data_IF_193372324686
#
_entry.id   IF_193372324686
#
_cell.length_a   1.000
_cell.length_b   1.000
_cell.length_c   1.000
_cell.angle_alpha   90.00
_cell.angle_beta   90.00
_cell.angle_gamma   90.00
#
_symmetry.space_group_name_H-M   'P 1'
#
loop_
_entity.id
_entity.type
_entity.pdbx_description
1 polymer ?
#
# COMPACT_ATOMS: atom_id res chain seq x y z
N UNK A 1 -20.48 -28.26 4.60
CA UNK A 1 -20.07 -27.12 4.62
C UNK A 1 -20.38 -26.86 6.10
N UNK A 2 -19.57 -26.35 6.90
CA UNK A 2 -19.80 -25.95 8.15
C UNK A 2 -21.08 -25.31 8.26
N UNK A 3 -21.82 -25.76 9.03
CA UNK A 3 -22.70 -25.04 9.72
C UNK A 3 -22.75 -24.11 11.07
N UNK A 4 -21.48 -24.06 11.42
CA UNK A 4 -21.41 -23.20 12.86
C UNK A 4 -20.04 -22.69 12.22
N UNK A 5 -19.80 -21.41 12.60
CA UNK A 5 -18.25 -21.05 12.53
C UNK A 5 -18.30 -19.83 14.09
N UNK A 6 -17.23 -19.16 14.55
CA UNK A 6 -16.94 -17.96 15.31
C UNK A 6 -17.22 -17.03 15.30
N UNK A 7 -16.39 -16.87 13.66
CA UNK A 7 -16.52 -14.97 12.84
C UNK A 7 -16.92 -15.94 11.40
N UNK A 8 -17.35 -14.93 11.10
CA UNK A 8 -18.11 -14.73 9.48
C UNK A 8 -17.63 -13.48 8.95
N UNK A 9 -16.73 -13.53 7.81
CA UNK A 9 -16.31 -12.32 7.03
C UNK A 9 -17.15 -12.52 5.73
N UNK A 10 -18.04 -11.38 5.79
CA UNK A 10 -19.00 -11.42 4.39
C UNK A 10 -18.54 -10.33 3.45
N UNK A 11 -18.32 -10.90 2.52
CA UNK A 11 -17.44 -9.99 1.32
C UNK A 11 -16.24 -10.82 0.92
N UNK A 12 -16.33 -11.18 -0.45
CA UNK A 12 -14.55 -11.62 -0.61
C UNK A 12 -13.63 -10.71 -1.64
N UNK A 13 -13.76 -9.56 -1.01
CA UNK A 13 -13.22 -7.94 -1.86
C UNK A 13 -11.77 -8.18 -1.02
N UNK A 14 -10.58 -7.04 -1.05
CA UNK A 14 -9.25 -7.27 -0.75
C UNK A 14 -9.54 -6.94 1.06
N UNK A 15 -10.74 -6.36 1.04
CA UNK A 15 -10.64 -5.80 3.31
C UNK A 15 -11.70 -7.27 3.41
N UNK A 16 -11.92 -8.14 2.71
CA UNK A 16 -12.97 -9.24 3.80
C UNK A 16 -11.65 -10.37 3.26
N UNK A 17 -10.70 -10.55 2.61
CA UNK A 17 -9.52 -11.39 2.36
C UNK A 17 -8.41 -11.21 3.61
N UNK A 18 -8.45 -9.59 3.60
CA UNK A 18 -7.39 -8.81 4.80
C UNK A 18 -7.65 -9.65 6.13
N UNK A 19 -9.08 -9.07 6.01
CA UNK A 19 -9.76 -9.47 7.90
C UNK A 19 -9.61 -10.93 8.22
N UNK A 20 -9.83 -12.01 6.84
CA UNK A 20 -10.00 -13.13 7.45
C UNK A 20 -8.13 -13.46 7.64
N UNK A 21 -7.87 -13.23 6.58
CA UNK A 21 -5.80 -13.18 6.55
C UNK A 21 -5.38 -12.95 8.29
N UNK A 22 -6.17 -12.22 8.77
CA UNK A 22 -5.48 -11.55 9.90
C UNK A 22 -6.40 -12.22 11.39
N UNK A 23 -7.12 -12.12 11.37
CA UNK A 23 -7.96 -13.26 11.99
C UNK A 23 -7.29 -14.24 12.54
N UNK A 24 -7.13 -15.19 11.10
CA UNK A 24 -6.17 -16.46 11.45
C UNK A 24 -4.73 -16.70 11.66
N UNK A 25 -3.80 -15.32 11.34
CA UNK A 25 -3.16 -14.89 11.78
C UNK A 25 -2.96 -14.76 13.57
N UNK A 26 -4.07 -14.14 14.02
CA UNK A 26 -3.73 -14.05 15.53
C UNK A 26 -4.35 -15.14 15.87
N UNK A 27 -4.47 -16.65 15.48
CA UNK A 27 -5.27 -18.06 15.83
C UNK A 27 -6.70 -18.06 16.13
N UNK A 28 -6.98 -17.01 15.21
CA UNK A 28 -8.88 -17.12 15.21
C UNK A 28 -8.99 -18.13 13.64
N UNK A 29 -9.04 -19.33 14.38
CA UNK A 29 -8.87 -20.52 12.71
C UNK A 29 -10.49 -20.86 12.61
N UNK A 30 -11.21 -20.66 13.39
CA UNK A 30 -12.58 -21.36 12.93
C UNK A 30 -13.07 -19.80 12.62
N UNK A 31 -13.07 -19.66 11.66
CA UNK A 31 -13.39 -18.42 11.16
C UNK A 31 -13.63 -19.07 9.61
N UNK A 32 -14.83 -18.26 8.64
CA UNK A 32 -15.58 -18.36 7.38
C UNK A 32 -15.84 -17.31 6.92
N UNK A 33 -15.56 -17.11 5.40
CA UNK A 33 -15.76 -15.80 4.41
C UNK A 33 -16.59 -16.02 3.43
N UNK A 34 -17.56 -15.98 3.46
CA UNK A 34 -18.63 -15.68 2.51
C UNK A 34 -19.06 -14.89 1.53
N UNK A 35 -18.86 -14.82 0.62
CA UNK A 35 -19.22 -13.93 -1.31
C UNK A 35 -20.17 -14.65 -1.87
N UNK A 36 -20.55 -13.77 -2.47
CA UNK A 36 -22.03 -14.02 -3.38
C UNK A 36 -21.72 -14.12 -4.81
N UNK A 37 -20.83 -13.63 -5.27
CA UNK A 37 -20.05 -13.61 -6.45
C UNK A 37 -18.59 -14.70 -6.57
N UNK A 38 -18.01 -14.12 -7.16
CA UNK A 38 -16.54 -14.58 -7.23
C UNK A 38 -15.50 -13.37 -6.36
N UNK A 39 -14.73 -13.85 -6.04
CA UNK A 39 -14.04 -13.07 -5.12
C UNK A 39 -12.91 -11.92 -6.20
N UNK A 40 -12.80 -11.07 -5.53
CA UNK A 40 -12.18 -9.61 -5.78
C UNK A 40 -13.24 -8.79 -6.79
N UNK A 41 -14.48 -9.76 -7.69
CA UNK A 41 -15.60 -9.21 -8.32
C UNK A 41 -16.26 -8.17 -8.58
N UNK A 42 -15.97 -7.12 -7.09
CA UNK A 42 -16.78 -6.13 -6.72
C UNK A 42 -15.36 -4.90 -6.67
N UNK A 43 -15.33 -3.64 -5.92
CA UNK A 43 -14.79 -2.50 -6.05
C UNK A 43 -12.98 -2.84 -6.26
N UNK A 44 -13.01 -3.97 -5.77
CA UNK A 44 -11.37 -4.67 -5.44
C UNK A 44 -10.85 -4.95 -6.94
N UNK A 45 -11.55 -5.09 -8.49
CA UNK A 45 -11.40 -4.91 -9.30
C UNK A 45 -11.00 -3.62 -9.93
N UNK A 46 -11.77 -2.71 -9.58
CA UNK A 46 -11.55 -1.52 -9.70
C UNK A 46 -10.84 -0.56 -9.40
N UNK A 47 -9.96 -1.43 -8.61
CA UNK A 47 -8.89 -0.31 -7.84
C UNK A 47 -7.73 -0.37 -9.31
N UNK A 48 -7.28 1.18 -9.12
CA UNK A 48 -6.19 1.64 -9.77
C UNK A 48 -5.09 1.05 -9.53
N UNK A 49 -4.67 0.05 -8.56
CA UNK A 49 -3.43 -0.12 -7.88
C UNK A 49 -2.49 0.79 -7.73
N UNK A 50 -2.48 1.72 -7.33
CA UNK A 50 -1.46 2.76 -7.05
C UNK A 50 -1.20 2.66 -5.84
N UNK A 51 0.09 2.14 -5.52
CA UNK A 51 0.39 1.74 -4.02
C UNK A 51 1.41 3.11 -3.39
N UNK A 52 1.55 3.62 -2.46
CA UNK A 52 2.07 4.46 -1.88
C UNK A 52 2.83 4.77 0.07
N UNK A 53 3.37 5.01 -0.26
CA UNK A 53 3.82 5.38 1.52
C UNK A 53 3.28 6.26 2.24
N UNK A 54 3.77 7.31 1.38
CA UNK A 54 3.45 9.09 1.84
C UNK A 54 1.65 9.18 1.88
N UNK A 55 1.36 9.19 3.18
CA UNK A 55 -0.01 10.24 3.31
C UNK A 55 -0.02 11.03 4.50
N UNK A 56 -0.51 12.27 4.35
CA UNK A 56 -0.85 13.27 5.41
C UNK A 56 -1.32 13.01 6.82
N UNK A 57 -1.75 12.21 7.11
CA UNK A 57 -2.34 11.49 7.97
C UNK A 57 -1.23 10.36 8.40
N UNK A 58 -0.54 10.25 9.42
CA UNK A 58 0.90 9.56 10.00
C UNK A 58 -0.15 7.66 10.23
N UNK A 59 -1.25 7.95 10.73
CA UNK A 59 -1.54 6.42 10.95
C UNK A 59 -2.32 5.44 9.63
N UNK A 60 -2.65 6.35 8.46
CA UNK A 60 -2.55 5.81 7.03
C UNK A 60 -1.35 5.73 6.43
N UNK A 61 -0.54 6.53 6.56
CA UNK A 61 0.92 6.37 6.54
C UNK A 61 1.58 4.77 7.02
N UNK A 62 1.33 4.74 7.98
CA UNK A 62 1.75 3.24 8.75
C UNK A 62 1.03 2.14 8.36
N UNK A 63 -0.46 2.09 7.97
CA UNK A 63 -1.00 1.20 7.40
C UNK A 63 -0.44 1.00 6.15
N UNK A 64 -0.67 2.17 5.32
CA UNK A 64 -0.16 1.54 4.02
C UNK A 64 1.57 1.11 3.80
N UNK A 65 2.21 1.78 4.51
CA UNK A 65 3.64 0.86 5.09
C UNK A 65 3.47 -0.84 5.29
N UNK A 66 2.66 -0.72 6.30
CA UNK A 66 2.23 -2.24 6.56
C UNK A 66 1.77 -2.62 4.96
N UNK A 67 1.12 -2.37 4.29
CA UNK A 67 0.44 -3.09 3.47
C UNK A 67 1.24 -3.70 2.16
N UNK A 68 2.61 -2.36 2.16
CA UNK A 68 3.70 -2.97 1.12
C UNK A 68 4.30 -4.39 1.86
N UNK A 69 4.91 -4.11 3.02
CA UNK A 69 5.72 -5.14 3.36
C UNK A 69 4.44 -6.31 3.63
N UNK A 70 3.07 -5.96 4.09
CA UNK A 70 2.28 -7.38 4.00
C UNK A 70 2.27 -8.18 2.79
N UNK A 71 2.34 -7.49 1.30
CA UNK A 71 2.40 -8.20 -0.12
C UNK A 71 3.73 -8.85 -0.19
N UNK A 72 4.76 -8.34 0.77
CA UNK A 72 6.12 -9.33 0.27
C UNK A 72 5.98 -10.14 1.24
N UNK A 73 5.45 -10.11 2.43
CA UNK A 73 5.06 -11.41 3.28
C UNK A 73 4.19 -12.88 2.49
N UNK A 74 2.87 -12.24 1.79
CA UNK A 74 2.01 -12.73 1.10
C UNK A 74 3.09 -14.11 -0.29
N UNK A 75 3.66 -12.66 -0.93
CA UNK A 75 4.36 -13.21 -1.89
C UNK A 75 5.36 -14.73 -1.25
N UNK A 76 6.12 -14.11 -0.31
CA UNK A 76 7.12 -15.23 0.41
C UNK A 76 6.29 -16.57 0.09
N UNK A 77 5.31 -16.31 0.93
CA UNK A 77 4.67 -17.76 1.89
C UNK A 77 3.80 -18.28 0.73
N UNK A 78 3.10 -17.55 -0.09
CA UNK A 78 2.56 -18.00 -1.46
C UNK A 78 3.11 -18.78 -2.86
N UNK A 79 4.58 -17.94 -2.76
CA UNK A 79 4.73 -18.17 -3.65
C UNK A 79 4.39 -18.04 -5.43
N UNK A 80 3.81 -16.80 -5.07
CA UNK A 80 3.07 -15.89 -5.84
C UNK A 80 2.79 -14.62 -5.81
N UNK A 81 3.09 -13.83 -7.21
CA UNK A 81 3.77 -12.47 -7.06
C UNK A 81 2.58 -11.98 -7.24
N UNK A 82 2.38 -10.73 -6.40
CA UNK A 82 1.34 -9.81 -5.83
C UNK A 82 1.02 -9.00 -7.12
N UNK A 83 2.29 -8.70 -7.82
CA UNK A 83 1.96 -7.84 -9.38
C UNK A 83 2.84 -6.79 -8.54
N UNK A 84 3.37 -6.36 -7.52
CA UNK A 84 4.45 -5.02 -6.81
C UNK A 84 5.12 -4.85 -7.63
N UNK A 85 5.33 -3.63 -8.52
CA UNK A 85 6.57 -3.13 -8.84
C UNK A 85 7.46 -1.74 -8.32
N UNK A 86 8.06 -1.96 -7.57
CA UNK A 86 8.92 -0.92 -6.82
C UNK A 86 9.64 0.10 -7.59
N UNK A 87 8.73 1.07 -8.44
CA UNK A 87 9.20 2.14 -9.37
C UNK A 87 9.37 3.44 -8.80
N UNK A 88 8.96 3.35 -7.49
CA UNK A 88 8.94 4.66 -6.53
C UNK A 88 7.77 5.75 -7.09
N UNK A 89 8.19 6.70 -6.47
CA UNK A 89 7.45 7.77 -7.03
C UNK A 89 8.02 9.81 -7.13
N UNK A 90 7.25 10.60 -8.41
CA UNK A 90 7.94 11.71 -8.13
C UNK A 90 6.94 12.27 -8.18
N UNK A 91 6.98 13.66 -7.38
CA UNK A 91 6.46 15.10 -7.21
C UNK A 91 7.12 15.97 -7.63
N UNK A 92 6.43 16.79 -8.64
CA UNK A 92 7.21 17.88 -9.49
C UNK A 92 6.45 18.88 -9.23
N UNK A 93 7.16 20.22 -8.94
CA UNK A 93 6.79 21.12 -8.32
C UNK A 93 6.44 22.10 -9.83
N UNK A 94 5.60 22.94 -10.08
CA UNK A 94 5.14 24.12 -11.38
C UNK A 94 5.84 25.18 -10.80
N UNK A 95 4.98 25.53 -9.20
CA UNK A 95 5.53 26.81 -9.05
C UNK A 95 5.92 26.76 -7.60
N UNK A 96 6.34 28.06 -7.17
CA UNK A 96 6.66 27.96 -5.42
C UNK A 96 5.89 27.43 -4.49
N UNK A 97 4.67 27.85 -4.72
CA UNK A 97 3.64 27.05 -3.60
C UNK A 97 3.44 25.63 -3.69
N UNK A 98 3.75 24.72 -5.02
CA UNK A 98 4.02 23.47 -4.94
C UNK A 98 5.01 23.10 -4.29
N UNK A 99 6.35 24.14 -4.68
CA UNK A 99 6.96 23.51 -3.80
C UNK A 99 7.60 23.36 -2.26
N UNK A 100 6.56 24.92 -1.81
CA UNK A 100 6.66 24.84 -0.46
C UNK A 100 6.19 23.74 0.08
N UNK A 101 4.87 23.14 -0.42
CA UNK A 101 4.13 22.04 -0.32
C UNK A 101 5.54 20.79 -0.24
N UNK A 102 5.58 20.35 -1.12
CA UNK A 102 6.86 19.69 -1.39
C UNK A 102 7.72 19.20 -0.11
N UNK A 103 8.30 20.89 0.09
CA UNK A 103 9.37 20.61 1.26
C UNK A 103 8.59 20.30 2.50
N UNK A 104 7.55 21.08 2.90
CA UNK A 104 6.67 19.86 4.03
C UNK A 104 6.52 18.68 3.81
N UNK A 105 5.84 18.53 2.56
CA UNK A 105 5.68 16.45 2.33
C UNK A 105 6.79 15.99 2.59
N UNK A 106 8.33 16.48 2.27
CA UNK A 106 9.68 15.78 2.88
C UNK A 106 9.99 15.64 4.30
N UNK A 107 9.87 17.09 4.91
CA UNK A 107 9.98 16.57 6.14
C UNK A 107 8.99 16.01 6.83
N UNK A 108 7.96 15.59 6.66
CA UNK A 108 6.74 15.40 7.16
C UNK A 108 7.27 13.42 6.73
N UNK A 109 8.13 13.69 5.38
CA UNK A 109 8.25 12.20 5.20
C UNK A 109 9.24 11.41 5.94
N UNK A 110 10.51 12.42 6.39
CA UNK A 110 11.22 12.50 7.20
C UNK A 110 10.73 11.86 9.05
N UNK A 111 9.81 12.19 9.10
CA UNK A 111 9.58 12.51 10.48
C UNK A 111 8.84 10.84 10.71
N UNK A 112 8.03 10.84 9.62
CA UNK A 112 7.55 9.28 9.32
C UNK A 112 8.44 8.11 9.29
N UNK A 113 10.05 8.71 9.03
CA UNK A 113 10.85 7.13 8.86
C UNK A 113 10.72 6.86 7.11
N UNK A 114 10.18 7.59 6.13
CA UNK A 114 10.12 6.91 4.63
C UNK A 114 11.32 8.19 4.09
N UNK A 115 11.56 6.97 3.18
CA UNK A 115 12.83 7.20 2.41
C UNK A 115 12.68 8.11 1.66
N UNK A 116 12.77 9.40 1.27
CA UNK A 116 12.50 10.55 0.55
C UNK A 116 13.41 11.87 0.35
N UNK A 117 13.63 12.15 -1.07
CA UNK A 117 14.66 13.05 -1.19
C UNK A 117 14.02 13.84 -2.32
N UNK A 118 14.82 15.47 -1.84
CA UNK A 118 14.50 16.35 -2.59
C UNK A 118 15.39 16.78 -3.28
N UNK A 119 15.30 16.72 -4.68
CA UNK A 119 16.56 16.55 -6.06
C UNK A 119 15.92 18.09 -6.92
N UNK A 120 17.02 18.12 -7.73
CA UNK A 120 17.12 19.57 -8.56
C UNK A 120 16.61 18.91 -9.98
N UNK A 121 15.79 20.29 -10.98
CA UNK A 121 15.14 19.90 -12.17
C UNK A 121 16.43 18.82 -13.07
N UNK A 122 17.71 19.16 -12.46
CA UNK A 122 18.72 18.79 -13.34
C UNK A 122 18.58 17.29 -13.19
N UNK A 123 18.71 17.21 -11.79
CA UNK A 123 18.88 15.88 -11.29
C UNK A 123 17.83 14.69 -11.79
N UNK A 124 16.56 15.16 -12.12
CA UNK A 124 15.35 14.33 -12.49
C UNK A 124 15.78 13.97 -13.66
N UNK A 125 16.72 13.77 -15.04
CA UNK A 125 16.61 12.80 -15.53
C UNK A 125 17.92 12.29 -15.82
N UNK A 126 18.75 12.00 -14.27
CA UNK A 126 19.17 10.88 -13.79
C UNK A 126 18.44 10.23 -12.98
N UNK A 127 17.27 10.29 -12.27
CA UNK A 127 16.61 9.94 -11.36
C UNK A 127 16.25 8.95 -11.66
N UNK A 128 15.89 8.19 -13.33
CA UNK A 128 15.10 7.48 -13.76
C UNK A 128 15.71 6.10 -13.78
N UNK A 129 16.55 5.40 -13.38
CA UNK A 129 17.50 4.48 -13.23
C UNK A 129 17.44 3.85 -12.26
N UNK A 130 17.47 4.42 -10.53
CA UNK A 130 17.52 3.88 -9.60
C UNK A 130 15.77 3.56 -8.97
N UNK A 131 15.53 1.97 -8.68
CA UNK A 131 14.93 2.00 -8.17
C UNK A 131 14.97 2.05 -6.30
N UNK A 132 13.94 2.80 -6.16
CA UNK A 132 13.71 2.72 -4.44
C UNK A 132 13.58 4.26 -3.97
N UNK A 133 13.34 5.42 -4.71
CA UNK A 133 12.79 6.44 -3.89
C UNK A 133 11.99 7.30 -4.20
N UNK A 134 10.47 7.51 -3.22
CA UNK A 134 10.16 8.76 -3.43
C UNK A 134 11.04 9.88 -3.90
N UNK A 135 10.91 10.71 -4.74
CA UNK A 135 12.04 11.75 -4.87
C UNK A 135 10.29 13.03 -5.29
N UNK A 136 10.71 13.69 -4.36
CA UNK A 136 9.79 15.13 -4.91
C UNK A 136 10.80 16.19 -5.00
N UNK A 137 10.12 16.63 -5.76
CA UNK A 137 11.26 17.94 -7.04
C UNK A 137 9.82 18.91 -6.78
#
# INVERSE_FOLDING_TARGET
MKSHVRVVVIGGGVVGASVLYHLTKMGWTDAMLLEKHELTSGSTWHAAASVHTYNSDANVSKLQKYTIDLYREIEAISGQSCGIHATGNMVVAANQTVLDNIRMMHSRGKYLGLEMELISPEEIGRASCRERVLRLV
#
